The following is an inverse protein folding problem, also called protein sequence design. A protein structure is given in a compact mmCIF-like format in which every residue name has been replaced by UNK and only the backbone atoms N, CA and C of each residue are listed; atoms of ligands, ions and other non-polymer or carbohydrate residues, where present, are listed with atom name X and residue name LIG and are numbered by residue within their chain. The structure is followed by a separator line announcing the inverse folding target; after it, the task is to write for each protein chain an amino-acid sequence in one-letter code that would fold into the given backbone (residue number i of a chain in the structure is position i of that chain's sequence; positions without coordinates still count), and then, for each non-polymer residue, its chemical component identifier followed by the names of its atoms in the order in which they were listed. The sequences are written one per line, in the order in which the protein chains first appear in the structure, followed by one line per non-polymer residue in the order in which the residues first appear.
data_IF_507526903971
#
_entry.id   IF_507526903971
#
_cell.length_a   1.000
_cell.length_b   1.000
_cell.length_c   1.000
_cell.angle_alpha   90.00
_cell.angle_beta   90.00
_cell.angle_gamma   90.00
#
_symmetry.space_group_name_H-M   'P 1'
#
loop_
_entity.id
_entity.type
_entity.pdbx_description
1 polymer ?
#
# COMPACT_ATOMS: atom_id res chain seq x y z
N UNK A 1 -0.82 3.57 -14.17
CA UNK A 1 0.45 3.18 -13.28
C UNK A 1 1.35 2.31 -14.43
N UNK A 2 0.50 0.91 -13.96
CA UNK A 2 0.81 -0.25 -15.24
C UNK A 2 0.88 -0.06 -16.34
N UNK A 3 -0.48 0.08 -17.04
CA UNK A 3 -0.81 0.44 -18.55
C UNK A 3 0.33 1.50 -18.98
N UNK A 4 -0.01 2.58 -18.66
CA UNK A 4 1.20 3.51 -18.91
C UNK A 4 2.86 3.39 -19.01
N UNK A 5 3.21 2.49 -18.12
CA UNK A 5 4.24 1.93 -17.76
C UNK A 5 4.80 0.72 -18.87
N UNK A 6 3.76 0.07 -19.31
CA UNK A 6 3.63 -0.73 -20.53
C UNK A 6 4.22 -0.33 -21.46
N UNK A 7 3.29 0.75 -21.90
CA UNK A 7 3.61 1.49 -23.55
C UNK A 7 5.12 2.59 -23.37
N UNK A 8 5.25 2.95 -22.05
CA UNK A 8 6.25 4.40 -21.84
C UNK A 8 7.21 3.98 -21.15
N UNK A 9 6.88 2.93 -20.52
CA UNK A 9 8.25 3.07 -19.48
C UNK A 9 7.71 4.20 -18.44
N UNK A 10 8.79 3.66 -17.22
CA UNK A 10 8.07 4.63 -15.68
C UNK A 10 9.17 5.94 -15.92
N UNK A 11 10.05 6.31 -16.52
CA UNK A 11 10.44 7.52 -16.81
C UNK A 11 9.81 8.36 -17.86
N UNK A 12 8.77 9.12 -17.70
CA UNK A 12 8.21 9.77 -18.42
C UNK A 12 6.79 10.59 -18.31
N UNK A 13 6.37 11.89 -18.67
CA UNK A 13 5.15 12.67 -18.48
C UNK A 13 4.02 11.22 -18.27
N UNK A 14 3.94 10.62 -19.58
CA UNK A 14 2.63 9.54 -19.39
C UNK A 14 2.44 9.10 -17.48
N UNK A 15 3.51 8.45 -17.20
CA UNK A 15 3.92 7.77 -15.93
C UNK A 15 3.36 8.63 -14.82
N UNK A 16 4.28 9.79 -15.44
CA UNK A 16 3.83 11.27 -13.67
C UNK A 16 2.41 11.36 -14.26
N UNK A 17 1.72 11.47 -14.88
CA UNK A 17 0.12 11.77 -15.05
C UNK A 17 -0.71 10.50 -14.74
N UNK A 18 -0.39 9.42 -14.95
CA UNK A 18 -0.42 8.26 -14.62
C UNK A 18 -0.82 8.53 -12.78
N UNK A 19 0.66 8.34 -12.40
CA UNK A 19 0.34 8.71 -11.10
C UNK A 19 -0.56 9.50 -10.24
N UNK A 20 -0.78 10.85 -10.88
CA UNK A 20 -1.22 11.67 -10.19
C UNK A 20 -2.88 11.70 -10.34
N UNK A 21 -3.25 11.01 -12.21
CA UNK A 21 -4.73 10.92 -11.78
C UNK A 21 -5.13 9.71 -10.28
N UNK A 22 -4.07 8.98 -10.69
CA UNK A 22 -4.35 7.50 -9.51
C UNK A 22 -4.67 8.42 -7.71
N UNK A 23 -3.39 9.15 -7.29
CA UNK A 23 -3.22 9.84 -6.30
C UNK A 23 -4.62 10.48 -6.01
N UNK A 24 -5.25 11.47 -7.04
CA UNK A 24 -6.74 12.11 -6.96
C UNK A 24 -7.88 11.03 -6.62
N UNK A 25 -7.51 10.00 -7.57
CA UNK A 25 -8.62 8.87 -7.20
C UNK A 25 -8.37 8.25 -5.71
N UNK A 26 -7.35 8.27 -4.69
CA UNK A 26 -7.02 7.88 -3.82
C UNK A 26 -7.36 8.59 -3.00
N UNK A 27 -7.13 9.89 -2.86
CA UNK A 27 -8.23 11.08 -2.25
C UNK A 27 -9.70 11.14 -2.41
N UNK A 28 -10.26 11.01 -3.32
CA UNK A 28 -11.93 10.74 -3.67
C UNK A 28 -12.32 9.23 -2.52
N UNK A 29 -11.03 7.99 -2.15
CA UNK A 29 -12.12 7.16 -1.66
C UNK A 29 -11.88 7.31 0.16
N UNK A 30 -10.43 8.03 0.30
CA UNK A 30 -9.97 8.35 1.54
C UNK A 30 -11.41 9.41 1.83
N UNK A 31 -11.75 10.09 1.07
CA UNK A 31 -12.65 11.48 1.82
C UNK A 31 -13.63 10.72 1.71
N UNK A 32 -14.47 9.85 0.77
CA UNK A 32 -15.76 9.15 1.25
C UNK A 32 -15.67 8.34 2.58
N UNK A 33 -14.32 7.35 2.59
CA UNK A 33 -13.89 6.77 3.47
C UNK A 33 -14.38 8.15 5.34
N UNK A 34 -13.95 9.19 5.40
CA UNK A 34 -14.08 9.68 6.06
C UNK A 34 -14.85 10.41 6.32
N UNK A 35 -15.59 10.51 5.28
CA UNK A 35 -17.41 11.73 5.44
C UNK A 35 -18.08 10.11 6.45
N UNK A 36 -17.63 8.27 5.42
CA UNK A 36 -18.77 7.61 6.24
C UNK A 36 -18.16 7.25 7.72
N UNK A 37 -16.90 7.56 8.17
CA UNK A 37 -16.64 7.60 9.51
C UNK A 37 -17.31 8.13 10.64
N UNK A 38 -17.21 9.53 9.83
CA UNK A 38 -17.80 10.55 10.79
C UNK A 38 -19.38 10.82 10.75
N UNK A 39 -20.19 10.06 9.80
CA UNK A 39 -22.03 10.17 9.66
C UNK A 39 -22.07 8.79 10.42
N UNK A 40 -21.32 7.84 10.42
CA UNK A 40 -21.62 6.85 11.58
C UNK A 40 -21.12 6.16 12.72
N UNK A 41 -19.59 6.52 12.80
CA UNK A 41 -19.07 5.96 14.04
C UNK A 41 -18.27 5.00 13.07
N UNK A 42 -18.42 4.56 12.21
CA UNK A 42 -17.84 3.21 12.24
C UNK A 42 -15.82 3.65 11.90
N UNK A 43 -15.36 2.09 12.31
CA UNK A 43 -13.95 2.20 12.46
C UNK A 43 -13.10 1.64 10.82
N UNK A 44 -12.62 2.85 10.42
CA UNK A 44 -11.73 2.48 9.17
C UNK A 44 -10.64 2.18 9.09
N UNK A 45 -9.58 0.65 8.44
CA UNK A 45 -8.31 0.73 7.75
C UNK A 45 -8.62 0.95 6.48
N UNK A 46 -7.38 2.11 5.79
CA UNK A 46 -7.21 2.05 4.50
C UNK A 46 -5.62 1.57 4.56
N UNK A 47 -5.38 0.46 3.25
CA UNK A 47 -4.07 0.14 3.37
C UNK A 47 -4.10 0.15 1.61
N UNK A 48 -3.31 0.81 1.04
CA UNK A 48 -2.92 1.09 -0.44
C UNK A 48 -1.45 0.01 -0.76
N UNK A 49 -1.55 -0.69 -1.28
CA UNK A 49 -0.46 -1.19 -2.03
C UNK A 49 -0.57 -1.18 -3.73
N UNK A 50 0.76 -1.78 -3.93
CA UNK A 50 0.75 -1.82 -5.27
C UNK A 50 1.47 -3.91 -5.51
N UNK A 51 0.83 -4.57 -6.51
CA UNK A 51 1.12 -6.10 -6.75
C UNK A 51 2.25 -6.37 -7.33
N UNK A 52 3.20 -5.48 -8.44
CA UNK A 52 4.73 -5.69 -8.61
C UNK A 52 5.35 -4.06 -8.57
N UNK A 53 6.19 -3.52 -9.15
CA UNK A 53 6.81 -2.78 -9.87
C UNK A 53 7.35 -2.80 -11.07
N UNK A 54 7.57 -2.04 -12.07
CA UNK A 54 8.08 -1.99 -13.31
C UNK A 54 9.70 -1.82 -13.35
N UNK A 55 10.11 -2.47 -14.78
CA UNK A 55 11.38 -1.94 -15.31
C UNK A 55 11.42 -0.80 -16.03
N UNK A 56 12.64 0.05 -16.16
CA UNK A 56 12.62 0.91 -16.19
C UNK A 56 11.83 1.40 -17.71
N UNK A 57 12.04 0.22 -18.43
CA UNK A 57 11.95 1.18 -20.67
C UNK A 57 10.23 0.19 -20.36
N UNK A 58 9.82 -0.44 -19.08
CA UNK A 58 8.47 -0.78 -19.47
C UNK A 58 8.24 -2.43 -18.94
N UNK A 59 7.57 -3.43 -18.67
CA UNK A 59 7.09 -4.78 -18.57
C UNK A 59 7.56 -5.22 -17.10
N UNK A 60 7.24 -6.40 -16.60
CA UNK A 60 7.45 -6.68 -15.24
C UNK A 60 7.27 -8.29 -15.87
N UNK A 61 6.89 -9.12 -14.49
CA UNK A 61 6.93 -10.69 -14.56
C UNK A 61 8.10 -11.13 -13.75
N UNK A 62 8.98 -10.67 -13.88
CA UNK A 62 10.61 -11.19 -13.10
C UNK A 62 10.48 -11.45 -12.02
N UNK A 63 12.01 -11.22 -11.35
CA UNK A 63 11.98 -11.16 -10.13
C UNK A 63 13.09 -9.90 -10.00
N UNK A 64 13.74 -9.27 -10.62
CA UNK A 64 14.38 -8.20 -10.83
C UNK A 64 13.74 -7.02 -9.34
N UNK A 65 15.10 -6.28 -8.76
CA UNK A 65 14.40 -5.66 -7.47
C UNK A 65 13.54 -4.22 -7.68
N UNK A 66 13.76 -3.80 -9.50
CA UNK A 66 12.30 -3.13 -9.41
C UNK A 66 11.05 -3.51 -10.32
N UNK A 67 10.95 -4.68 -10.40
CA UNK A 67 9.77 -5.27 -10.46
C UNK A 67 9.27 -5.84 -9.41
N UNK A 68 10.29 -6.46 -7.86
CA UNK A 68 9.40 -7.19 -6.91
C UNK A 68 9.55 -6.05 -5.92
N UNK A 69 9.74 -4.92 -5.99
CA UNK A 69 9.63 -3.29 -5.33
C UNK A 69 8.45 -3.30 -4.80
N UNK A 70 7.61 -3.01 -4.57
CA UNK A 70 6.30 -2.98 -3.88
C UNK A 70 6.54 -1.57 -2.50
N UNK A 71 5.03 -1.03 -2.13
CA UNK A 71 4.70 -0.58 -1.30
C UNK A 71 3.93 -0.67 -0.65
N UNK A 72 3.78 -0.49 0.98
CA UNK A 72 2.30 -0.81 1.64
C UNK A 72 2.05 0.91 2.53
N UNK A 73 1.02 1.52 2.35
CA UNK A 73 0.44 2.86 3.00
C UNK A 73 -0.72 2.02 3.72
N UNK A 74 -0.15 2.34 5.09
CA UNK A 74 -1.40 1.89 5.92
C UNK A 74 -1.95 3.46 6.91
N UNK A 75 -2.87 3.62 6.81
CA UNK A 75 -4.09 4.47 7.35
C UNK A 75 -4.92 3.91 8.75
N UNK A 76 -5.38 4.22 9.70
CA UNK A 76 -5.95 3.92 10.70
C UNK A 76 -5.93 3.86 11.99
N UNK A 77 -7.09 4.06 12.48
CA UNK A 77 -6.84 3.66 14.42
C UNK A 77 -5.40 3.11 14.49
N UNK A 78 -5.05 3.84 15.43
CA UNK A 78 -3.33 3.43 16.27
C UNK A 78 -1.96 3.15 15.18
N UNK A 79 -2.67 3.56 13.80
CA UNK A 79 -0.93 4.06 13.30
C UNK A 79 -0.96 5.08 13.11
N UNK A 80 0.90 5.62 13.31
CA UNK A 80 1.46 6.36 13.38
C UNK A 80 1.43 6.97 12.11
N UNK A 81 1.19 8.56 11.89
CA UNK A 81 1.39 9.37 11.04
C UNK A 81 2.63 9.55 10.46
N UNK A 82 3.30 9.83 9.58
CA UNK A 82 4.48 9.86 8.83
C UNK A 82 5.44 8.62 9.24
N UNK A 83 5.29 7.53 9.62
CA UNK A 83 6.14 6.74 9.86
C UNK A 83 6.71 5.84 9.02
N UNK A 84 7.75 5.32 8.81
CA UNK A 84 8.47 4.72 7.81
C UNK A 84 9.21 3.80 8.53
N UNK A 85 8.90 2.09 7.58
CA UNK A 85 9.79 1.26 8.17
C UNK A 85 9.54 0.46 6.51
N UNK A 86 10.80 0.14 6.33
CA UNK A 86 11.24 -0.34 4.73
C UNK A 86 11.58 -1.90 5.18
N UNK A 87 10.93 -2.30 6.55
CA UNK A 87 11.20 -4.09 6.55
C UNK A 87 10.11 -4.91 6.20
N UNK A 88 9.12 -4.56 5.95
CA UNK A 88 7.46 -5.00 5.50
C UNK A 88 8.01 -5.50 3.84
N UNK A 89 6.91 -6.36 3.48
CA UNK A 89 6.64 -7.05 2.00
C UNK A 89 5.26 -7.57 1.96
N UNK A 90 4.83 -7.25 0.50
CA UNK A 90 3.39 -7.73 0.22
C UNK A 90 2.92 -8.66 1.06
N UNK A 91 3.71 -9.60 1.78
CA UNK A 91 3.21 -10.91 2.45
C UNK A 91 2.76 -10.85 4.22
N UNK A 92 3.27 -8.92 4.26
CA UNK A 92 2.72 -8.76 5.33
C UNK A 92 1.40 -8.20 5.28
N UNK A 93 0.56 -8.12 4.37
CA UNK A 93 -0.68 -7.17 4.29
C UNK A 93 -1.90 -8.19 4.92
N UNK A 94 -1.92 -9.34 4.14
CA UNK A 94 -3.07 -10.38 4.96
C UNK A 94 -2.98 -10.55 6.16
N UNK A 95 -2.09 -10.67 7.07
CA UNK A 95 -1.97 -10.93 8.31
C UNK A 95 -2.13 -9.69 9.25
N UNK A 96 -1.99 -8.30 8.80
CA UNK A 96 -2.41 -7.02 9.18
C UNK A 96 -4.19 -6.80 9.20
N UNK A 97 -4.75 -7.27 8.17
CA UNK A 97 -5.98 -7.07 7.71
C UNK A 97 -6.73 -7.78 8.60
N UNK A 98 -6.23 -9.44 8.62
CA UNK A 98 -6.96 -10.12 9.70
C UNK A 98 -7.01 -9.25 11.30
N UNK A 99 -5.38 -9.03 11.65
CA UNK A 99 -5.14 -8.34 13.52
C UNK A 99 -5.87 -7.48 13.49
N UNK A 100 -6.43 -6.40 12.31
CA UNK A 100 -7.36 -5.23 12.35
C UNK A 100 -8.36 -5.53 12.52
N UNK A 101 -8.91 -6.72 11.85
CA UNK A 101 -10.45 -7.38 11.91
C UNK A 101 -10.52 -7.97 13.06
N UNK A 102 -9.59 -8.15 14.23
CA UNK A 102 -9.30 -8.90 15.62
C UNK A 102 -9.78 -10.56 14.99
N UNK A 103 -9.60 -11.46 13.88
CA UNK A 103 -9.72 -12.36 13.20
C UNK A 103 -8.35 -13.06 13.52
N UNK A 104 -8.86 -14.51 14.32
CA UNK A 104 -7.28 -15.12 14.21
C UNK A 104 -6.43 -15.31 12.94
N UNK A 105 -4.89 -15.32 13.32
CA UNK A 105 -4.36 -15.74 11.95
C UNK A 105 -4.02 -17.23 12.03
N UNK A 106 -4.08 -17.75 10.80
CA UNK A 106 -3.42 -19.20 10.77
C UNK A 106 -2.03 -19.20 10.86
N UNK A 107 -1.68 -19.84 11.40
CA UNK A 107 0.11 -20.44 11.95
C UNK A 107 0.78 -20.11 10.80
N UNK A 108 0.35 -20.22 9.64
CA UNK A 108 1.38 -20.69 8.48
C UNK A 108 1.34 -19.82 7.36
N UNK A 109 1.13 -18.17 8.14
CA UNK A 109 1.00 -17.39 7.19
C UNK A 109 3.05 -16.70 7.35
N UNK A 110 3.67 -16.48 5.72
CA UNK A 110 4.65 -16.07 6.18
C UNK A 110 4.97 -14.75 6.19
N UNK A 111 3.86 -13.85 6.62
CA UNK A 111 4.48 -12.51 6.72
C UNK A 111 3.67 -12.41 8.27
N UNK A 112 3.94 -11.31 9.13
CA UNK A 112 3.80 -10.68 9.99
C UNK A 112 2.79 -9.10 10.09
N UNK A 113 1.99 -8.49 11.13
CA UNK A 113 1.13 -7.85 10.99
C UNK A 113 2.12 -6.26 10.61
N UNK A 114 1.84 -5.41 10.09
CA UNK A 114 2.14 -4.11 10.20
C UNK A 114 2.11 -3.68 11.56
N UNK A 115 3.37 -2.99 11.94
CA UNK A 115 3.26 -2.41 13.62
C UNK A 115 2.56 -1.09 13.08
N UNK A 116 1.80 -0.68 14.00
CA UNK A 116 0.78 0.30 14.43
C UNK A 116 2.37 1.49 14.92
N UNK A 117 3.25 1.47 15.79
CA UNK A 117 4.30 2.62 15.14
C UNK A 117 5.89 2.09 14.98
N UNK A 118 6.23 3.19 14.36
CA UNK A 118 7.49 2.74 14.14
C UNK A 118 8.58 2.67 15.56
N UNK A 119 9.52 1.72 15.57
CA UNK A 119 10.28 1.41 16.79
C UNK A 119 11.30 2.33 16.85
N UNK A 120 11.68 2.98 18.18
CA UNK A 120 13.16 4.20 17.79
C UNK A 120 13.99 3.64 17.04
N UNK A 121 14.69 4.26 16.48
CA UNK A 121 16.59 3.72 15.81
C UNK A 121 16.97 3.44 16.56
N UNK A 122 17.49 2.36 17.61
CA UNK A 122 18.24 2.54 18.56
C UNK A 122 20.06 2.99 17.99
#
# INVERSE_FOLDING_TARGET
MDGAGHWTGTLGPAYNQAVETVDVEVGRIVAAVDRRQRDTGERWTVLVTADHGHLLFGGHGGQTPDEASTFVIARGDGYQAGGIDNGYTIADVTPTVLENLGVPRPANLDGKPLAKRVPPVG
#
